data_IF_158054375796
#
_entry.id   IF_158054375796
#
_cell.length_a   1.000
_cell.length_b   1.000
_cell.length_c   1.000
_cell.angle_alpha   90.00
_cell.angle_beta   90.00
_cell.angle_gamma   90.00
#
_symmetry.space_group_name_H-M   'P 1'
#
loop_
_entity.id
_entity.type
_entity.pdbx_description
1 polymer ?
#
# COMPACT_ATOMS: atom_id res chain seq x y z
N UNK A 1 17.90 -4.28 -3.34
CA UNK A 1 17.31 -3.56 -4.68
C UNK A 1 16.15 -3.22 -4.36
N UNK A 2 15.74 -1.97 -4.66
CA UNK A 2 14.57 -1.54 -4.23
C UNK A 2 14.09 -0.84 -6.37
N UNK A 3 12.75 -1.22 -6.58
CA UNK A 3 12.59 -0.27 -7.88
C UNK A 3 11.03 0.01 -7.43
N UNK A 4 11.12 1.85 -7.70
CA UNK A 4 10.27 2.77 -7.67
C UNK A 4 9.16 2.79 -8.68
N UNK A 5 8.33 2.74 -9.03
CA UNK A 5 7.35 3.05 -10.36
C UNK A 5 6.22 3.65 -9.69
N UNK A 6 6.61 5.38 -10.46
CA UNK A 6 5.39 6.36 -9.66
C UNK A 6 4.68 6.41 -11.19
N UNK A 7 3.56 7.08 -10.95
CA UNK A 7 2.72 7.28 -11.78
C UNK A 7 1.55 7.56 -11.39
N UNK A 8 0.46 8.23 -12.21
CA UNK A 8 -1.01 8.57 -11.87
C UNK A 8 -1.45 7.28 -12.01
N UNK A 9 -2.63 7.10 -11.46
CA UNK A 9 -4.10 5.88 -11.75
C UNK A 9 -4.31 5.73 -13.05
N UNK A 10 -4.42 4.26 -13.45
CA UNK A 10 -4.38 3.79 -14.53
C UNK A 10 -3.65 3.82 -15.68
N UNK A 11 -2.52 4.64 -15.49
CA UNK A 11 -1.31 4.55 -16.52
C UNK A 11 -1.12 3.71 -16.95
N UNK A 12 -1.50 2.03 -16.06
CA UNK A 12 -1.30 0.71 -16.26
C UNK A 12 0.15 0.52 -16.06
N UNK A 13 0.49 0.79 -14.47
CA UNK A 13 2.34 0.95 -14.24
C UNK A 13 1.94 -0.12 -12.99
N UNK A 14 0.77 -1.09 -12.41
CA UNK A 14 0.60 -2.06 -11.87
C UNK A 14 0.59 -3.26 -13.03
N UNK A 15 0.27 -3.35 -14.01
CA UNK A 15 0.58 -4.20 -14.91
C UNK A 15 2.47 -4.49 -15.35
N UNK A 16 2.87 -2.97 -15.38
CA UNK A 16 4.16 -3.35 -15.54
C UNK A 16 5.17 -3.45 -14.14
N UNK A 17 4.31 -3.05 -13.43
CA UNK A 17 5.62 -3.30 -12.06
C UNK A 17 4.99 -4.94 -11.63
N UNK A 18 4.03 -5.65 -11.79
CA UNK A 18 4.23 -6.69 -11.50
C UNK A 18 5.39 -7.86 -12.09
N UNK A 19 4.90 -7.41 -13.86
CA UNK A 19 6.30 -7.82 -14.82
C UNK A 19 7.59 -8.13 -14.25
N UNK A 20 8.01 -6.92 -13.98
CA UNK A 20 9.20 -6.58 -13.47
C UNK A 20 9.48 -7.33 -12.26
N UNK A 21 9.26 -7.43 -11.34
CA UNK A 21 8.84 -8.03 -9.87
C UNK A 21 8.78 -9.63 -10.09
N UNK A 22 8.21 -10.64 -11.15
CA UNK A 22 8.18 -11.36 -11.49
C UNK A 22 9.50 -11.93 -12.41
N UNK A 23 9.78 -11.09 -12.99
CA UNK A 23 10.89 -11.24 -13.82
C UNK A 23 12.21 -11.08 -13.11
N UNK A 24 12.20 -10.33 -12.03
CA UNK A 24 13.57 -10.27 -11.53
C UNK A 24 13.67 -11.06 -9.69
N UNK A 25 12.31 -11.87 -9.89
CA UNK A 25 12.24 -12.32 -8.64
C UNK A 25 12.02 -11.64 -7.31
N UNK A 26 11.48 -10.62 -7.40
CA UNK A 26 11.23 -9.23 -6.28
C UNK A 26 9.84 -9.48 -5.79
N UNK A 27 9.95 -8.95 -4.45
CA UNK A 27 8.72 -8.64 -3.77
C UNK A 27 7.59 -7.34 -4.46
N UNK A 28 6.49 -7.67 -4.62
CA UNK A 28 5.56 -6.80 -5.38
C UNK A 28 4.61 -5.83 -3.96
N UNK A 29 4.80 -4.57 -4.28
CA UNK A 29 3.96 -4.02 -3.85
C UNK A 29 3.04 -2.94 -4.25
N UNK A 30 1.94 -3.18 -4.52
CA UNK A 30 0.63 -2.28 -4.51
C UNK A 30 0.59 -0.84 -3.47
N UNK A 31 1.18 0.09 -3.45
CA UNK A 31 0.90 0.59 -2.01
C UNK A 31 -0.38 1.60 -2.06
N UNK A 32 -1.49 1.98 -3.30
CA UNK A 32 -2.69 2.19 -3.23
C UNK A 32 -3.50 1.10 -2.72
N UNK A 33 -2.86 -0.20 -2.99
CA UNK A 33 -3.42 -1.40 -2.23
C UNK A 33 -3.68 -1.22 -0.91
N UNK A 34 -2.98 -0.76 -0.04
CA UNK A 34 -2.75 -0.39 0.99
C UNK A 34 -3.88 0.66 1.69
N UNK A 35 -3.97 1.65 1.17
CA UNK A 35 -4.99 2.29 1.92
C UNK A 35 -6.45 1.73 1.58
N UNK A 36 -6.43 0.86 0.67
CA UNK A 36 -7.97 0.19 0.21
C UNK A 36 -7.74 -0.26 1.21
N UNK A 37 -7.06 -1.43 1.81
CA UNK A 37 -6.78 -2.18 2.74
C UNK A 37 -6.97 -1.85 4.60
N UNK A 38 -6.79 -0.41 4.64
CA UNK A 38 -6.75 0.61 6.11
C UNK A 38 -8.21 0.57 5.95
N UNK A 39 -9.09 1.13 4.77
CA UNK A 39 -10.08 1.45 5.01
C UNK A 39 -10.92 0.58 4.86
N UNK A 40 -11.42 -0.84 4.58
CA UNK A 40 -11.58 -2.02 4.51
C UNK A 40 -11.50 -2.73 5.64
N UNK A 41 -10.49 -2.84 6.29
CA UNK A 41 -10.11 -2.94 7.70
C UNK A 41 -10.85 -2.28 8.87
N UNK A 42 -10.75 -1.00 8.70
CA UNK A 42 -11.75 -0.18 9.50
C UNK A 42 -13.03 -0.83 9.57
N UNK A 43 -13.82 -0.51 8.26
CA UNK A 43 -14.97 -0.72 8.34
C UNK A 43 -15.69 -2.26 8.97
N UNK A 44 -14.35 -3.23 8.69
CA UNK A 44 -14.28 -4.46 8.94
C UNK A 44 -15.25 -4.29 10.47
N UNK A 45 -13.99 -3.69 11.02
CA UNK A 45 -13.85 -3.78 12.55
C UNK A 45 -15.19 -2.64 13.42
N UNK A 46 -16.14 -2.03 12.19
CA UNK A 46 -17.27 -1.31 12.83
C UNK A 46 -16.98 -0.38 12.83
N UNK A 47 -15.71 0.77 12.35
CA UNK A 47 -14.98 1.79 12.95
C UNK A 47 -15.50 2.54 11.67
N UNK A 48 -15.13 3.68 12.17
CA UNK A 48 -15.22 4.94 10.99
C UNK A 48 -13.50 5.50 10.26
N UNK A 49 -13.86 5.23 8.73
CA UNK A 49 -12.76 5.68 8.21
C UNK A 49 -12.21 7.04 8.56
N UNK A 50 -12.85 7.99 8.57
CA UNK A 50 -13.36 9.45 8.76
C UNK A 50 -12.58 9.57 10.11
N UNK A 51 -12.47 9.03 11.64
CA UNK A 51 -11.65 8.61 12.57
C UNK A 51 -10.50 8.45 12.32
N UNK A 52 -9.62 9.51 12.19
CA UNK A 52 -8.07 9.54 12.29
C UNK A 52 -7.17 8.65 13.58
N UNK A 53 -7.81 8.58 14.76
CA UNK A 53 -7.09 7.73 15.73
C UNK A 53 -7.39 6.31 15.25
N UNK A 54 -8.67 5.93 14.90
CA UNK A 54 -9.34 4.55 14.93
C UNK A 54 -8.44 3.78 13.24
N UNK A 55 -8.75 4.84 12.58
CA UNK A 55 -7.57 4.34 11.41
C UNK A 55 -6.50 4.18 11.31
N UNK A 56 -5.78 4.98 11.72
CA UNK A 56 -4.28 5.14 12.10
C UNK A 56 -3.81 3.80 13.44
N UNK A 57 -4.93 3.15 14.21
CA UNK A 57 -4.93 1.73 14.86
C UNK A 57 -4.60 1.35 13.64
N UNK A 58 -5.74 0.86 13.26
CA UNK A 58 -5.89 -0.41 11.69
C UNK A 58 -4.63 -0.21 11.20
N UNK A 59 -4.24 0.59 10.44
CA UNK A 59 -3.13 0.84 9.40
C UNK A 59 -1.66 0.37 10.20
N UNK A 60 -1.17 0.41 11.60
CA UNK A 60 -0.50 0.29 11.83
C UNK A 60 -0.28 -1.58 12.43
N UNK A 61 -1.62 -2.16 12.58
CA UNK A 61 -1.54 -3.56 12.29
C UNK A 61 -2.18 -4.21 11.25
N UNK A 62 -1.83 -3.61 10.24
CA UNK A 62 -2.16 -4.18 9.22
C UNK A 62 -2.30 -5.82 8.57
N UNK A 63 -2.97 -6.34 8.30
CA UNK A 63 -2.53 -7.64 7.76
C UNK A 63 -3.29 -7.85 6.76
N UNK A 64 -2.31 -7.75 5.59
CA UNK A 64 -2.88 -7.92 3.94
C UNK A 64 -3.18 -9.29 3.68
N UNK A 65 -3.50 -10.03 4.32
CA UNK A 65 -3.59 -11.32 4.14
C UNK A 65 -5.10 -11.11 4.36
N UNK A 66 -5.53 -10.44 5.50
CA UNK A 66 -7.03 -10.49 5.88
C UNK A 66 -7.88 -9.78 5.01
N UNK A 67 -7.27 -8.97 4.16
CA UNK A 67 -8.07 -8.53 3.24
C UNK A 67 -8.29 -9.00 2.20
N UNK A 68 -9.47 -9.76 1.37
CA UNK A 68 -9.25 -10.35 0.11
C UNK A 68 -9.41 -9.47 -1.20
N UNK A 69 -8.99 -9.72 -2.01
CA UNK A 69 -8.48 -8.78 -3.56
C UNK A 69 -9.56 -8.53 -4.00
N UNK A 70 -11.03 -8.89 -4.02
CA UNK A 70 -12.21 -8.82 -4.57
C UNK A 70 -13.00 -7.35 -3.43
N UNK A 71 -12.16 -7.63 -1.91
CA UNK A 71 -12.89 -6.09 -1.27
C UNK A 71 -12.31 -4.94 -1.74
N UNK A 72 -10.83 -5.21 -1.93
CA UNK A 72 -10.13 -3.98 -2.54
C UNK A 72 -10.59 -3.72 -3.38
N UNK A 73 -11.18 -3.78 -4.51
CA UNK A 73 -11.48 -3.52 -5.95
C UNK A 73 -12.81 -2.73 -5.77
N UNK A 74 -13.30 -3.07 -4.59
CA UNK A 74 -14.86 -2.36 -4.95
C UNK A 74 -14.97 -0.91 -4.78
N UNK A 75 -16.01 -0.06 -5.03
CA UNK A 75 -16.33 1.38 -5.63
C UNK A 75 -16.10 1.80 -3.67
N UNK A 76 -16.72 1.39 -2.21
CA UNK A 76 -16.58 1.51 -1.22
C UNK A 76 -15.19 1.39 -0.70
N UNK A 77 -14.33 0.50 -0.53
CA UNK A 77 -13.04 0.73 -0.39
C UNK A 77 -12.14 1.72 -1.13
N UNK A 78 -12.97 2.23 -2.34
CA UNK A 78 -11.95 3.12 -2.90
C UNK A 78 -12.27 4.51 -2.26
N UNK A 79 -13.63 4.45 -1.67
CA UNK A 79 -13.79 5.18 -0.82
C UNK A 79 -13.92 5.54 0.21
N UNK A 80 -13.36 4.66 1.02
CA UNK A 80 -12.92 4.29 1.87
C UNK A 80 -11.30 4.87 2.45
N UNK A 81 -10.58 4.47 1.22
CA UNK A 81 -9.37 4.27 1.06
C UNK A 81 -8.85 5.61 0.90
N UNK A 82 -10.04 6.79 0.41
CA UNK A 82 -9.96 8.21 0.31
C UNK A 82 -10.42 8.82 1.55
N UNK A 83 -11.01 8.24 2.09
CA UNK A 83 -10.79 8.84 3.57
C UNK A 83 -9.93 8.92 4.38
N UNK A 84 -9.77 7.61 4.50
CA UNK A 84 -7.95 7.00 5.46
C UNK A 84 -6.53 7.75 5.35
N UNK A 85 -6.72 8.43 3.71
CA UNK A 85 -5.50 9.04 2.85
C UNK A 85 -5.44 9.93 3.80
N UNK A 86 -6.17 11.01 3.87
CA UNK A 86 -6.36 12.44 4.68
C UNK A 86 -5.39 12.73 5.43
N UNK A 87 -5.43 11.52 6.28
CA UNK A 87 -5.00 11.17 7.86
C UNK A 87 -3.38 11.48 7.86
N UNK A 88 -2.76 12.34 8.91
CA UNK A 88 -1.46 12.11 8.45
C UNK A 88 -0.77 10.99 9.66
N UNK A 89 -1.85 10.71 10.68
CA UNK A 89 -1.17 9.96 11.58
C UNK A 89 -1.29 8.47 10.30
N UNK A 90 -2.16 7.99 9.94
CA UNK A 90 -2.41 6.76 8.35
C UNK A 90 -1.40 6.81 7.92
N UNK A 91 -0.92 8.23 7.05
CA UNK A 91 0.38 7.95 6.24
C UNK A 91 1.19 7.65 6.37
N UNK A 92 1.84 8.41 7.92
CA UNK A 92 3.07 7.91 8.50
C UNK A 92 2.77 6.49 9.11
N UNK A 93 1.99 5.72 9.24
CA UNK A 93 1.69 4.57 9.61
C UNK A 93 2.04 3.83 8.49
N UNK A 94 1.62 3.90 7.18
CA UNK A 94 1.64 3.17 6.00
C UNK A 94 2.88 3.42 5.15
N UNK A 95 3.40 4.61 5.54
CA UNK A 95 5.25 4.72 5.13
C UNK A 95 6.29 4.44 5.70
N UNK A 96 6.02 4.23 6.87
CA UNK A 96 6.92 2.63 8.11
C UNK A 96 6.51 1.30 7.55
N UNK A 97 5.66 0.85 7.13
CA UNK A 97 5.46 -0.64 6.46
C UNK A 97 5.70 -0.18 5.31
N UNK A 98 5.85 0.60 4.05
CA UNK A 98 6.27 0.68 2.81
C UNK A 98 7.93 0.33 2.80
N UNK A 99 8.78 1.26 3.50
CA UNK A 99 9.90 1.67 3.81
C UNK A 99 10.36 0.29 4.44
N UNK A 100 9.67 -0.85 5.42
CA UNK A 100 10.04 -2.04 6.08
C UNK A 100 10.15 -2.73 4.58
N UNK A 101 8.85 -3.11 3.73
CA UNK A 101 8.88 -3.73 2.63
C UNK A 101 9.73 -3.66 1.70
N UNK A 102 10.27 -2.55 1.60
CA UNK A 102 11.26 -2.12 0.11
C UNK A 102 12.80 -2.51 0.93
N UNK A 103 13.17 -2.34 2.36
CA UNK A 103 14.92 -2.61 2.51
C UNK A 103 14.32 -4.40 2.91
N UNK A 104 13.11 -4.67 3.61
CA UNK A 104 13.35 -5.87 4.10
C UNK A 104 12.24 -6.89 2.96
N UNK A 105 12.12 -7.23 2.02
CA UNK A 105 11.40 -7.96 1.58
C UNK A 105 10.83 -9.24 1.55
N UNK A 106 9.37 -9.16 2.03
CA UNK A 106 9.28 -10.45 2.76
C UNK A 106 9.29 -11.95 1.05
N UNK A 107 9.62 -13.35 1.77
CA UNK A 107 9.11 -14.46 1.14
C UNK A 107 10.89 -15.00 0.46
N UNK A 108 11.82 -14.05 1.37
CA UNK A 108 13.96 -14.32 1.07
C UNK A 108 13.98 -13.55 -0.25
N UNK A 109 13.14 -12.79 -0.63
CA UNK A 109 13.31 -11.96 -2.06
C UNK A 109 14.69 -10.88 -2.24
N UNK A 110 15.57 -11.17 -3.31
CA UNK A 110 16.30 -10.26 -3.27
C UNK A 110 16.22 -8.76 -3.27
N UNK A 111 14.96 -8.87 -3.90
CA UNK A 111 14.74 -6.78 -3.88
C UNK A 111 12.94 -6.91 -3.46
N UNK A 112 12.74 -5.62 -4.26
CA UNK A 112 11.05 -5.09 -3.56
C UNK A 112 10.69 -3.66 -5.18
N UNK A 113 9.62 -4.39 -5.51
CA UNK A 113 9.35 -3.62 -6.49
C UNK A 113 7.94 -2.46 -5.72
N UNK A 114 8.31 -1.29 -5.79
CA UNK A 114 6.62 -0.42 -5.51
C UNK A 114 6.21 0.59 -6.23
N UNK A 115 4.68 0.19 -6.56
CA UNK A 115 4.11 1.20 -7.17
C UNK A 115 3.41 1.47 -6.62
N UNK A 116 3.23 3.51 -7.00
CA UNK A 116 2.59 4.46 -6.39
C UNK A 116 2.91 5.56 -7.19
N UNK A 117 2.40 6.74 -6.28
CA UNK A 117 2.57 7.98 -6.69
C UNK A 117 3.83 8.72 -6.31
N UNK A 118 4.37 8.83 -5.06
CA UNK A 118 5.88 9.68 -4.58
C UNK A 118 6.63 8.55 -4.02
N UNK A 119 6.44 7.50 -4.47
CA UNK A 119 7.77 6.10 -4.08
C UNK A 119 9.05 6.63 -4.69
N UNK A 120 9.73 6.98 -5.60
CA UNK A 120 11.08 7.74 -5.49
C UNK A 120 11.35 9.01 -4.69
N UNK A 121 10.12 9.95 -4.83
CA UNK A 121 10.19 11.34 -3.71
C UNK A 121 9.96 11.01 -2.58
N UNK A 122 9.31 10.40 -1.56
CA UNK A 122 8.91 10.12 -0.57
C UNK A 122 8.96 8.98 0.42
N UNK A 123 8.91 7.64 -0.45
CA UNK A 123 9.08 6.75 0.05
C UNK A 123 10.67 6.16 0.16
N UNK A 124 11.06 5.97 -1.15
CA UNK A 124 12.70 5.55 -1.12
C UNK A 124 13.00 6.59 -1.69
N UNK A 125 13.50 7.97 -1.51
CA UNK A 125 14.47 8.85 -2.31
C UNK A 125 15.71 8.22 -2.79
N UNK A 126 16.27 7.57 -2.47
CA UNK A 126 17.82 6.95 -2.73
C UNK A 126 17.12 5.29 -3.37
N UNK A 127 15.69 5.01 -4.09
CA UNK A 127 16.09 3.67 -4.93
C UNK A 127 16.61 3.69 -6.17
#
# INVERSE_FOLDING_TARGET
MIVAIDGQAAAGKGTLARKVADQFDFAYLDTGSLYRATGVAVLKAGGDPTDEAAAAKIARILDLSSVRDEELRTAAAGVAASQVAVHKAVRAALLDFQREFAHRPPGNKAGAVLDGRDIGTVVCPDA
#
